data_IF_272304809682
#
_entry.id   IF_272304809682
#
_cell.length_a   1.000
_cell.length_b   1.000
_cell.length_c   1.000
_cell.angle_alpha   90.00
_cell.angle_beta   90.00
_cell.angle_gamma   90.00
#
_symmetry.space_group_name_H-M   'P 1'
#
loop_
_entity.id
_entity.type
_entity.pdbx_description
1 polymer ?
#
# COMPACT_ATOMS: atom_id res chain seq x y z
N UNK A 1 4.83 7.65 18.81
CA UNK A 1 4.69 7.51 17.59
C UNK A 1 3.28 8.26 17.20
N UNK A 2 2.30 8.09 17.89
CA UNK A 2 0.89 8.98 17.69
C UNK A 2 0.91 10.55 16.92
N UNK A 3 1.92 11.16 17.91
CA UNK A 3 2.12 12.65 17.68
C UNK A 3 3.09 12.59 15.94
N UNK A 4 3.90 11.54 15.70
CA UNK A 4 4.74 11.31 14.77
C UNK A 4 3.37 11.34 13.24
N UNK A 5 2.87 10.44 13.33
CA UNK A 5 1.83 9.90 12.28
C UNK A 5 1.03 11.29 12.40
N UNK A 6 0.81 12.15 13.14
CA UNK A 6 -0.03 13.37 13.03
C UNK A 6 0.15 14.14 12.06
N UNK A 7 1.56 14.61 12.50
CA UNK A 7 2.81 15.90 12.30
C UNK A 7 2.91 15.52 10.83
N UNK A 8 3.02 14.24 10.55
CA UNK A 8 3.10 13.65 8.95
C UNK A 8 1.97 13.65 8.28
N UNK A 9 1.15 13.74 8.34
CA UNK A 9 -0.11 13.65 8.17
C UNK A 9 -0.40 15.19 7.28
N UNK A 10 -0.29 15.62 8.54
CA UNK A 10 -0.30 17.45 8.48
C UNK A 10 0.15 18.24 6.93
N UNK A 11 1.99 17.48 7.21
CA UNK A 11 2.72 17.73 5.74
C UNK A 11 2.30 17.36 5.03
N UNK A 12 2.28 16.03 4.74
CA UNK A 12 2.07 15.27 3.84
C UNK A 12 0.44 15.56 3.14
N UNK A 13 -0.52 16.43 3.72
CA UNK A 13 -1.66 16.39 3.08
C UNK A 13 -2.56 18.09 3.55
N UNK A 14 -1.30 18.84 3.50
CA UNK A 14 -1.65 20.40 3.54
C UNK A 14 -2.25 21.01 2.10
N UNK A 15 -1.86 20.45 1.32
CA UNK A 15 -1.81 21.53 -0.18
C UNK A 15 -3.07 20.38 -0.74
N UNK A 16 -4.20 19.64 -0.30
CA UNK A 16 -5.62 19.04 -0.45
C UNK A 16 -6.19 19.59 0.48
N UNK A 17 -5.80 20.59 1.63
CA UNK A 17 -7.46 21.22 2.75
C UNK A 17 -7.16 20.30 3.62
N UNK A 18 -6.51 19.28 4.22
CA UNK A 18 -5.91 18.10 5.04
C UNK A 18 -6.55 17.15 5.17
N UNK A 19 -7.60 17.19 3.42
CA UNK A 19 -8.74 15.43 3.55
C UNK A 19 -8.16 14.87 3.31
N UNK A 20 -6.77 14.88 1.87
CA UNK A 20 -6.44 13.85 1.20
C UNK A 20 -4.87 14.17 1.37
N UNK A 21 -4.09 12.95 1.24
CA UNK A 21 -2.31 13.08 0.76
C UNK A 21 -2.42 13.38 -0.32
N UNK A 22 -1.25 14.11 -0.50
CA UNK A 22 -1.13 15.06 -2.08
C UNK A 22 -0.22 13.74 -3.13
N UNK A 23 -0.91 13.49 -4.27
CA UNK A 23 0.05 12.46 -5.10
C UNK A 23 1.94 12.35 -5.05
N UNK A 24 2.34 13.59 -5.16
CA UNK A 24 3.55 13.80 -5.17
C UNK A 24 4.04 12.78 -3.75
N UNK A 25 3.10 13.26 -2.07
CA UNK A 25 3.70 12.27 -1.27
C UNK A 25 3.59 10.90 -1.23
N UNK A 26 2.22 10.81 -2.14
CA UNK A 26 2.09 9.31 -1.91
C UNK A 26 2.89 8.50 -2.63
N UNK A 27 3.23 8.90 -4.08
CA UNK A 27 4.49 8.30 -4.83
C UNK A 27 5.71 8.19 -4.66
N UNK A 28 6.15 9.08 -3.91
CA UNK A 28 7.73 9.69 -3.72
C UNK A 28 7.32 8.44 -2.12
N UNK A 29 6.39 8.13 -0.82
CA UNK A 29 7.29 7.75 0.28
C UNK A 29 6.38 6.06 0.53
N UNK A 30 5.21 6.10 -0.51
CA UNK A 30 4.50 4.92 -0.70
C UNK A 30 5.11 3.20 -1.15
N UNK A 31 4.49 2.68 -0.39
CA UNK A 31 5.57 1.58 -0.66
C UNK A 31 5.04 0.79 -1.76
N UNK A 32 5.60 0.78 -2.41
CA UNK A 32 5.58 -0.27 -4.53
C UNK A 32 6.43 -1.10 -4.41
N UNK A 33 5.34 -2.75 -4.31
CA UNK A 33 6.43 -3.91 -4.31
C UNK A 33 7.23 -4.18 -5.19
N UNK A 34 7.16 -3.75 -6.66
CA UNK A 34 7.79 -4.01 -7.49
C UNK A 34 9.15 -3.26 -7.60
N UNK A 35 9.22 -2.12 -6.56
CA UNK A 35 10.59 -1.44 -6.20
C UNK A 35 11.49 -1.66 -5.27
N UNK A 36 10.98 -2.88 -4.56
CA UNK A 36 11.46 -3.43 -3.87
C UNK A 36 12.96 -4.10 -4.35
N UNK A 37 13.73 -4.27 -5.47
CA UNK A 37 14.15 -4.65 -6.43
C UNK A 37 15.18 -3.21 -6.42
N UNK A 38 14.85 -2.25 -6.66
CA UNK A 38 15.94 -1.03 -6.20
C UNK A 38 16.37 -0.85 -4.76
N UNK A 39 17.49 -0.57 -4.41
CA UNK A 39 17.99 -0.22 -3.18
C UNK A 39 18.30 1.40 -2.75
N UNK A 40 17.80 2.23 -4.25
CA UNK A 40 17.61 3.62 -3.75
C UNK A 40 16.00 3.69 -3.89
N UNK A 41 15.15 2.77 -3.62
CA UNK A 41 14.02 2.97 -3.18
C UNK A 41 13.14 2.03 -1.77
N UNK A 42 14.29 1.18 -0.68
CA UNK A 42 14.23 0.95 -0.20
C UNK A 42 14.03 1.70 1.26
N UNK A 43 13.87 2.86 1.31
CA UNK A 43 13.51 3.85 2.03
C UNK A 43 11.86 3.78 2.35
N UNK A 44 11.13 3.22 1.34
CA UNK A 44 9.73 3.42 1.19
C UNK A 44 9.04 1.92 2.27
N UNK A 45 9.91 1.15 2.31
CA UNK A 45 9.56 0.26 3.39
C UNK A 45 9.46 1.19 4.63
N UNK A 46 10.08 1.95 4.82
CA UNK A 46 9.99 2.80 6.36
C UNK A 46 8.84 3.73 6.02
N UNK A 47 8.90 4.58 5.66
CA UNK A 47 8.26 5.72 5.20
C UNK A 47 6.83 5.48 4.48
N UNK A 48 6.57 4.67 3.99
CA UNK A 48 4.78 4.30 4.02
C UNK A 48 4.27 4.00 5.11
N UNK A 49 4.87 3.17 6.39
CA UNK A 49 4.19 3.30 7.90
C UNK A 49 3.82 4.63 8.48
N UNK A 50 3.96 5.49 7.83
CA UNK A 50 3.97 6.89 8.50
C UNK A 50 2.39 7.81 7.59
N UNK A 51 2.53 7.30 6.35
CA UNK A 51 1.65 8.59 5.68
C UNK A 51 0.38 7.66 4.87
N UNK A 52 -0.37 8.48 5.57
CA UNK A 52 -1.92 8.33 5.26
C UNK A 52 -3.16 8.90 4.10
N UNK A 53 -3.63 8.11 3.58
CA UNK A 53 -4.35 8.40 2.38
C UNK A 53 -5.43 9.60 2.85
N UNK A 54 -6.39 9.77 4.32
CA UNK A 54 -7.22 10.72 4.30
C UNK A 54 -7.34 10.79 5.86
N UNK A 55 -8.17 11.70 6.18
CA UNK A 55 -8.42 12.19 7.72
C UNK A 55 -8.84 10.93 8.94
N UNK A 56 -10.23 10.12 7.60
CA UNK A 56 -10.49 9.09 8.22
C UNK A 56 -9.67 7.74 8.36
N UNK A 57 -8.23 7.51 7.79
CA UNK A 57 -7.66 6.66 7.51
C UNK A 57 -6.90 7.02 8.96
N UNK A 58 -5.96 7.55 8.97
CA UNK A 58 -5.32 8.19 10.75
C UNK A 58 -5.57 8.29 11.45
N UNK A 59 -6.96 8.76 11.63
CA UNK A 59 -8.09 8.80 12.54
C UNK A 59 -8.21 7.35 13.31
N UNK A 60 -8.73 6.22 12.82
CA UNK A 60 -8.73 4.98 13.11
C UNK A 60 -7.38 4.45 13.67
N UNK A 61 -6.27 4.81 12.49
CA UNK A 61 -5.19 4.53 12.45
C UNK A 61 -4.36 4.72 14.35
N UNK A 62 -5.01 5.95 14.38
CA UNK A 62 -4.51 6.34 15.94
C UNK A 62 -4.96 6.19 17.06
N UNK A 63 -6.30 5.96 16.87
CA UNK A 63 -7.45 5.33 17.71
C UNK A 63 -6.78 3.46 18.07
N UNK A 64 -6.79 3.24 16.94
CA UNK A 64 -6.03 1.52 17.49
C UNK A 64 -4.61 1.30 18.07
N UNK A 65 -3.83 2.39 17.51
CA UNK A 65 -2.18 2.72 18.39
C UNK A 65 -2.26 3.08 19.99
N UNK A 66 -3.61 4.05 19.82
CA UNK A 66 -3.38 4.54 21.65
C UNK A 66 -3.83 3.76 22.39
N UNK A 67 -5.36 2.55 21.51
CA UNK A 67 -6.03 1.86 22.44
C UNK A 67 -5.18 1.16 23.13
N UNK A 68 -4.41 -0.18 21.80
CA UNK A 68 -3.73 -1.33 22.04
C UNK A 68 -2.64 -1.13 22.48
N UNK A 69 -2.19 0.13 21.73
CA UNK A 69 -0.05 0.39 21.61
C UNK A 69 0.22 0.53 23.48
N UNK A 70 -0.80 1.18 23.72
CA UNK A 70 -0.66 1.74 25.40
C UNK A 70 0.07 0.48 26.70
N UNK A 71 -0.84 -0.53 26.04
CA UNK A 71 -0.52 -1.29 27.26
C UNK A 71 0.08 -2.31 26.89
N UNK A 72 0.62 -2.75 25.33
CA UNK A 72 2.09 -3.21 24.95
C UNK A 72 3.08 -2.84 25.28
N UNK A 73 3.33 -1.23 24.93
CA UNK A 73 4.67 -0.77 25.24
C UNK A 73 4.68 -0.29 26.99
N UNK A 74 3.60 -0.51 27.85
CA UNK A 74 3.84 -0.63 29.07
C UNK A 74 4.48 -2.36 29.35
N UNK A 75 4.30 -3.15 28.52
CA UNK A 75 4.96 -4.72 28.93
C UNK A 75 5.90 -4.72 28.21
N UNK A 76 6.66 -3.81 27.06
CA UNK A 76 7.59 -4.02 26.33
C UNK A 76 8.71 -2.53 27.01
N UNK A 77 8.06 -1.70 27.43
CA UNK A 77 8.74 -0.53 27.02
C UNK A 77 9.44 0.15 26.05
N UNK A 78 9.27 1.14 25.74
CA UNK A 78 9.54 2.16 24.92
C UNK A 78 10.46 1.64 23.67
N UNK A 79 11.57 1.63 23.84
CA UNK A 79 12.55 0.81 22.69
C UNK A 79 12.16 -0.50 22.15
N UNK A 80 11.66 -1.26 22.56
CA UNK A 80 11.18 -3.18 21.96
C UNK A 80 9.87 -2.63 21.79
N UNK A 81 9.36 -1.68 21.83
CA UNK A 81 7.71 -1.39 21.79
C UNK A 81 7.98 -0.59 20.27
N UNK A 82 8.65 0.24 20.06
CA UNK A 82 9.20 0.87 18.96
C UNK A 82 10.26 -0.02 17.89
N UNK A 83 10.92 -1.13 18.10
CA UNK A 83 11.64 -2.17 17.44
C UNK A 83 10.03 -3.10 17.16
N UNK A 84 9.06 -3.54 17.96
CA UNK A 84 7.78 -4.45 17.52
C UNK A 84 7.32 -3.60 16.38
N UNK A 85 7.04 -2.45 16.52
CA UNK A 85 5.79 -1.65 15.47
C UNK A 85 6.78 -1.52 14.10
N UNK A 86 8.34 -1.69 13.74
CA UNK A 86 9.12 -1.60 13.11
C UNK A 86 8.86 -2.38 12.22
N UNK A 87 9.85 -3.90 13.28
CA UNK A 87 9.71 -4.67 12.45
C UNK A 87 8.36 -5.40 12.03
N UNK A 88 7.53 -5.10 12.74
CA UNK A 88 5.99 -5.78 11.92
C UNK A 88 5.49 -4.79 10.83
N UNK A 89 5.37 -3.43 11.05
CA UNK A 89 6.00 -3.15 9.84
C UNK A 89 6.76 -3.61 8.54
N UNK A 90 7.63 -3.83 8.73
CA UNK A 90 8.36 -4.34 7.60
C UNK A 90 7.61 -6.23 7.20
N UNK A 91 7.61 -6.85 8.57
CA UNK A 91 6.85 -8.35 8.27
C UNK A 91 5.49 -7.92 7.21
N UNK A 92 4.68 -6.46 7.23
CA UNK A 92 3.43 -6.51 6.74
C UNK A 92 3.60 -6.21 5.22
N UNK A 93 4.35 -5.63 4.73
CA UNK A 93 5.55 -5.21 3.54
C UNK A 93 6.02 -6.75 2.79
N UNK A 94 6.51 -7.07 3.32
CA UNK A 94 7.15 -8.46 3.28
C UNK A 94 5.74 -9.40 2.62
N UNK A 95 4.37 -9.32 3.52
CA UNK A 95 3.61 -10.25 3.29
C UNK A 95 2.84 -9.56 2.31
N UNK A 96 2.56 -8.45 1.77
CA UNK A 96 2.15 -7.56 0.50
C UNK A 96 2.45 -8.46 -0.39
N UNK A 97 3.72 -8.36 -0.28
CA UNK A 97 4.28 -8.59 -1.80
C UNK A 97 4.76 -10.00 -2.14
N UNK A 98 4.40 -10.87 -1.18
CA UNK A 98 4.51 -12.35 -1.16
C UNK A 98 2.91 -12.88 -1.52
N UNK A 99 2.08 -12.10 -1.64
CA UNK A 99 0.80 -12.42 -1.46
C UNK A 99 0.73 -11.95 -3.38
N UNK A 100 1.47 -11.20 -3.94
CA UNK A 100 0.84 -10.82 -5.17
C UNK A 100 0.12 -12.07 -5.91
N UNK A 101 0.75 -13.02 -5.87
CA UNK A 101 -0.41 -14.27 -6.89
C UNK A 101 -1.09 -14.34 -6.54
N UNK A 102 -1.56 -13.99 -5.53
CA UNK A 102 -3.08 -14.19 -4.85
C UNK A 102 -3.89 -12.75 -4.84
N UNK A 103 -3.14 -11.99 -4.78
CA UNK A 103 -4.32 -10.52 -5.17
C UNK A 103 -4.22 -10.15 -6.22
N UNK A 104 -3.61 -10.56 -7.63
CA UNK A 104 -3.01 -10.28 -8.83
C UNK A 104 -1.85 -9.15 -9.00
N UNK A 105 -1.41 -10.05 -10.47
CA UNK A 105 -0.24 -9.20 -10.33
C UNK A 105 0.07 -7.45 -10.63
N UNK A 106 -1.16 -6.65 -10.87
CA UNK A 106 -1.20 -5.35 -10.78
C UNK A 106 -0.96 -4.53 -9.31
N UNK A 107 -1.20 -5.79 -8.32
CA UNK A 107 -1.37 -5.13 -6.47
C UNK A 107 0.39 -4.94 -6.43
N UNK A 108 1.41 -5.41 -7.11
CA UNK A 108 3.05 -4.95 -7.52
C UNK A 108 3.00 -3.52 -7.20
N UNK A 109 1.99 -3.38 -8.15
CA UNK A 109 2.55 -1.47 -8.91
C UNK A 109 1.56 -0.64 -7.91
N UNK A 110 0.56 -0.88 -6.85
CA UNK A 110 0.21 0.21 -5.88
C UNK A 110 0.30 0.25 -4.55
N UNK A 111 0.84 1.62 -4.79
CA UNK A 111 1.21 1.79 -3.39
C UNK A 111 0.55 1.64 -2.07
N UNK A 112 1.67 1.01 -1.23
CA UNK A 112 0.63 0.95 -0.27
C UNK A 112 1.23 1.95 0.88
N UNK A 113 0.09 2.16 1.86
CA UNK A 113 0.58 3.37 2.44
C UNK A 113 -0.43 2.91 3.91
N UNK A 114 0.07 3.61 4.89
CA UNK A 114 -0.98 3.71 6.57
C UNK A 114 0.34 3.34 7.67
N UNK A 115 0.15 3.51 8.81
CA UNK A 115 0.77 3.13 10.14
C UNK A 115 0.21 1.55 9.95
N UNK A 116 -1.17 0.71 9.63
CA UNK A 116 -1.68 -0.22 9.85
C UNK A 116 -1.10 -1.64 9.71
N UNK A 117 -0.38 -1.70 8.98
CA UNK A 117 0.18 -2.89 8.92
C UNK A 117 1.28 -2.95 10.53
N UNK A 118 1.93 -2.13 10.72
CA UNK A 118 2.88 -2.12 11.92
C UNK A 118 1.91 -1.85 13.45
N UNK A 119 0.74 -1.36 13.29
CA UNK A 119 -0.62 -1.76 14.23
C UNK A 119 -0.78 -3.27 14.30
N UNK A 120 -0.99 -3.72 13.19
CA UNK A 120 -1.45 -5.27 13.11
C UNK A 120 -0.43 -6.01 14.25
N UNK A 121 1.06 -5.59 13.74
CA UNK A 121 1.44 -6.56 15.09
C UNK A 121 1.47 -6.34 16.39
N UNK A 122 1.09 -5.05 16.57
CA UNK A 122 0.82 -4.48 18.39
C UNK A 122 -0.20 -5.16 18.86
N UNK A 123 -1.40 -5.14 17.39
CA UNK A 123 -2.70 -5.93 17.92
C UNK A 123 -2.02 -7.54 18.06
N UNK A 124 -1.82 -8.18 17.51
CA UNK A 124 -1.34 -9.46 17.25
C UNK A 124 -0.13 -9.99 19.04
N UNK A 125 0.66 -8.58 19.07
CA UNK A 125 1.15 -9.05 20.40
C UNK A 125 0.21 -9.03 21.92
N UNK A 126 -0.71 -7.66 21.38
CA UNK A 126 -1.79 -7.69 22.21
C UNK A 126 -2.59 -8.89 22.77
N UNK A 127 -2.70 -9.52 21.33
CA UNK A 127 -3.98 -10.64 21.42
C UNK A 127 -3.25 -12.03 22.53
N UNK A 128 -1.72 -11.71 22.94
CA UNK A 128 -1.04 -12.97 23.08
C UNK A 128 -0.31 -12.27 24.49
N UNK A 129 -0.73 -11.40 25.09
CA UNK A 129 -0.17 -10.38 26.15
C UNK A 129 -1.50 -10.36 27.07
N UNK A 130 -2.80 -10.18 26.38
CA UNK A 130 -3.49 -9.55 27.27
C UNK A 130 -5.21 -10.15 26.29
N UNK A 131 -5.25 -11.65 25.83
CA UNK A 131 -6.62 -11.83 25.80
C UNK A 131 -7.65 -11.81 26.30
N UNK A 132 -7.65 -12.00 27.64
CA UNK A 132 -8.61 -11.73 28.57
C UNK A 132 -8.73 -10.11 29.09
N UNK A 133 -8.67 -9.03 28.26
CA UNK A 133 -8.86 -7.43 28.65
C UNK A 133 -10.51 -7.57 27.58
N UNK A 134 -11.19 -6.70 28.79
CA UNK A 134 -12.45 -6.06 27.86
C UNK A 134 -11.89 -5.14 26.85
N UNK A 135 -12.72 -5.04 26.10
CA UNK A 135 -13.20 -3.81 24.54
C UNK A 135 -14.44 -3.43 25.29
N UNK A 136 -14.80 -2.34 25.35
CA UNK A 136 -16.03 -1.97 25.06
C UNK A 136 -16.12 -1.07 23.58
N UNK A 137 -17.37 -1.55 23.13
CA UNK A 137 -17.16 -0.35 21.83
C UNK A 137 -18.70 -0.10 22.02
N UNK A 138 -18.95 1.10 21.81
CA UNK A 138 -19.84 2.02 21.28
C UNK A 138 -20.14 2.40 19.74
N UNK A 139 -21.37 2.15 19.13
CA UNK A 139 -21.66 2.42 18.20
C UNK A 139 -22.89 4.14 18.43
N UNK A 140 -22.92 4.88 17.82
CA UNK A 140 -24.71 6.07 17.69
C UNK A 140 -25.32 5.22 16.68
N UNK A 141 -26.30 4.77 17.05
CA UNK A 141 -27.34 4.91 16.33
C UNK A 141 -28.49 6.11 16.46
N UNK A 142 -28.46 7.00 15.27
CA UNK A 142 -29.30 8.61 15.14
C UNK A 142 -28.51 9.10 16.70
N UNK A 143 -29.10 9.11 17.73
CA UNK A 143 -28.75 9.91 19.46
C UNK A 143 -28.24 9.09 20.20
N UNK A 144 -28.08 7.34 19.50
CA UNK A 144 -28.53 6.93 21.06
C UNK A 144 -27.09 6.03 20.79
N UNK A 145 -26.51 5.88 21.87
CA UNK A 145 -25.21 5.13 21.94
C UNK A 145 -25.43 3.56 22.51
N UNK A 146 -25.53 2.82 21.31
CA UNK A 146 -25.23 1.95 21.90
C UNK A 146 -23.75 1.05 21.87
N UNK A 147 -23.85 -0.03 23.26
CA UNK A 147 -22.50 -0.23 23.57
C UNK A 147 -22.33 -1.99 24.02
N UNK A 148 -21.60 -2.58 23.53
CA UNK A 148 -21.60 -3.68 23.92
C UNK A 148 -20.08 -3.84 24.57
N UNK A 149 -19.93 -5.04 25.12
CA UNK A 149 -18.47 -5.42 25.41
C UNK A 149 -18.25 -7.26 25.30
N UNK A 150 -17.04 -6.61 24.56
CA UNK A 150 -16.09 -8.32 24.40
C UNK A 150 -14.57 -8.27 24.75
N UNK A 151 -14.60 -9.64 25.39
CA UNK A 151 -13.11 -10.04 24.87
C UNK A 151 -11.85 -9.58 23.87
N UNK A 152 -10.99 -9.26 24.41
CA UNK A 152 -9.89 -9.01 22.96
C UNK A 152 -9.61 -10.13 22.28
N UNK A 153 -9.85 -10.94 22.43
CA UNK A 153 -8.98 -12.26 22.46
C UNK A 153 -10.56 -12.44 21.04
N UNK A 154 -11.54 -12.62 21.22
CA UNK A 154 -12.93 -12.48 20.59
C UNK A 154 -13.05 -11.54 19.45
N UNK A 155 -12.70 -10.55 19.41
CA UNK A 155 -12.60 -9.35 18.84
C UNK A 155 -11.04 -9.50 17.44
N UNK A 156 -10.01 -9.54 18.27
CA UNK A 156 -9.02 -9.90 17.73
C UNK A 156 -8.77 -10.82 16.65
N UNK A 157 -9.09 -12.10 16.97
CA UNK A 157 -9.49 -13.22 16.27
C UNK A 157 -10.48 -13.33 14.93
N UNK A 158 -11.76 -12.36 15.24
CA UNK A 158 -12.43 -12.27 14.11
C UNK A 158 -12.23 -11.24 13.37
N UNK A 159 -11.31 -9.89 13.67
CA UNK A 159 -10.83 -9.10 13.04
C UNK A 159 -9.98 -9.79 12.12
N UNK A 160 -9.21 -10.58 12.39
CA UNK A 160 -7.93 -11.29 11.84
C UNK A 160 -8.42 -12.05 10.84
N UNK A 161 -9.45 -12.83 11.10
CA UNK A 161 -10.47 -13.73 10.14
C UNK A 161 -10.65 -12.97 8.93
N UNK A 162 -11.77 -12.03 9.40
CA UNK A 162 -12.03 -11.08 8.47
C UNK A 162 -11.08 -10.56 7.23
N UNK A 163 -9.89 -10.42 7.48
CA UNK A 163 -9.01 -9.59 6.98
C UNK A 163 -8.15 -11.02 5.89
N UNK A 164 -8.25 -12.04 6.65
CA UNK A 164 -7.79 -13.10 5.60
C UNK A 164 -9.16 -13.83 4.62
N UNK A 165 -9.81 -13.38 4.94
CA UNK A 165 -11.22 -14.23 3.74
C UNK A 165 -11.39 -12.95 3.14
N UNK A 166 -11.15 -11.52 3.46
CA UNK A 166 -11.03 -10.38 2.35
C UNK A 166 -10.08 -10.69 1.60
N UNK A 167 -8.92 -10.92 1.74
CA UNK A 167 -7.84 -11.06 0.82
C UNK A 167 -7.91 -12.26 0.09
N UNK A 168 -8.73 -13.34 0.39
CA UNK A 168 -8.86 -14.65 -0.52
C UNK A 168 -9.94 -14.55 -1.23
N UNK A 169 -11.03 -13.59 -0.84
CA UNK A 169 -12.36 -13.37 -2.03
C UNK A 169 -11.71 -12.42 -3.09
N UNK A 170 -10.63 -11.36 -2.87
CA UNK A 170 -10.77 -10.48 -3.75
C UNK A 170 -11.40 -9.10 -3.47
N UNK A 171 -11.65 -9.35 -1.97
CA UNK A 171 -12.97 -8.11 -1.85
C UNK A 171 -12.27 -6.67 -1.14
N UNK A 172 -11.35 -6.62 -1.45
CA UNK A 172 -10.33 -5.46 -0.24
C UNK A 172 -9.93 -4.59 -1.14
N UNK A 173 -11.16 -4.06 -2.06
CA UNK A 173 -10.71 -2.57 -2.74
C UNK A 173 -10.26 -1.55 -1.71
N UNK A 174 -8.97 -1.02 -2.53
CA UNK A 174 -8.30 0.00 -1.51
C UNK A 174 -7.35 -0.63 -0.10
N UNK A 175 -7.33 -1.48 0.03
CA UNK A 175 -6.78 -1.83 1.68
C UNK A 175 -6.00 -3.28 0.99
N UNK A 176 -4.56 -3.04 1.62
CA UNK A 176 -3.85 -4.28 1.68
C UNK A 176 -3.91 -5.29 2.79
N UNK A 177 -4.95 -6.16 2.81
CA UNK A 177 -5.14 -7.09 3.63
C UNK A 177 -4.42 -8.12 4.54
N UNK A 178 -3.40 -8.53 3.32
CA UNK A 178 -2.63 -9.28 3.53
C UNK A 178 -1.19 -8.58 4.06
N UNK A 179 -1.30 -7.77 3.95
CA UNK A 179 0.13 -6.26 4.77
C UNK A 179 -0.22 -6.30 6.12
N UNK A 180 -1.99 -6.14 6.55
CA UNK A 180 -2.80 -6.24 7.73
C UNK A 180 -1.75 -7.82 8.31
N UNK A 181 -1.99 -8.73 7.58
CA UNK A 181 -2.36 -9.97 8.25
C UNK A 181 -0.78 -10.49 8.11
N UNK A 182 -0.15 -10.21 7.36
CA UNK A 182 1.63 -10.01 7.75
C UNK A 182 1.88 -9.13 9.28
N UNK A 183 1.87 -8.15 9.19
CA UNK A 183 2.27 -7.68 10.44
C UNK A 183 1.41 -7.94 12.08
N UNK A 184 0.16 -8.74 11.51
CA UNK A 184 -0.14 -9.22 12.65
C UNK A 184 0.46 -10.55 12.64
N UNK A 185 0.89 -11.54 12.44
CA UNK A 185 1.95 -12.64 12.42
C UNK A 185 2.84 -11.75 12.99
N UNK A 186 3.74 -11.07 12.31
CA UNK A 186 5.31 -10.76 12.58
C UNK A 186 4.96 -10.28 13.44
N UNK A 187 4.21 -9.81 14.61
CA UNK A 187 4.18 -9.48 16.24
C UNK A 187 3.73 -10.34 16.81
N UNK A 188 3.72 -11.10 16.88
CA UNK A 188 2.66 -12.44 17.51
C UNK A 188 4.23 -13.10 17.30
N UNK A 189 4.78 -13.73 16.08
CA UNK A 189 6.35 -14.19 15.97
C UNK A 189 7.17 -13.38 16.84
N UNK A 190 7.57 -12.15 16.52
CA UNK A 190 8.41 -11.42 17.43
C UNK A 190 8.26 -11.22 18.75
N UNK A 191 7.35 -11.26 19.23
CA UNK A 191 6.87 -10.81 20.82
C UNK A 191 7.90 -11.95 21.87
N UNK A 192 7.94 -12.97 22.03
CA UNK A 192 8.83 -13.54 22.80
C UNK A 192 10.26 -13.36 22.59
N UNK A 193 10.79 -12.60 21.38
CA UNK A 193 12.29 -11.93 21.25
C UNK A 193 12.58 -10.27 21.61
N UNK A 194 11.21 -9.60 21.68
CA UNK A 194 11.37 -8.24 22.09
C UNK A 194 10.48 -8.03 23.30
N UNK A 195 10.36 -8.85 24.38
CA UNK A 195 9.75 -9.02 25.74
C UNK A 195 10.39 -8.61 26.42
N UNK A 196 10.42 -7.90 27.55
CA UNK A 196 11.04 -7.82 28.82
C UNK A 196 10.75 -8.86 29.92
N UNK A 197 11.70 -10.09 29.74
CA UNK A 197 11.47 -10.78 30.90
C UNK A 197 11.11 -10.52 32.07
N UNK A 198 11.93 -9.34 32.65
CA UNK A 198 11.90 -8.59 33.85
C UNK A 198 10.39 -7.89 34.27
N UNK A 199 10.34 -6.38 33.66
CA UNK A 199 8.88 -6.72 33.44
C UNK A 199 7.83 -7.19 33.24
N UNK A 200 7.89 -8.18 32.08
CA UNK A 200 6.74 -9.44 32.28
C UNK A 200 6.89 -10.42 33.42
N UNK A 201 7.94 -10.58 34.08
CA UNK A 201 7.70 -11.28 35.78
C UNK A 201 6.91 -10.66 36.21
N UNK A 202 7.59 -8.85 36.56
CA UNK A 202 6.75 -8.23 37.40
C UNK A 202 5.34 -8.06 37.47
N UNK A 203 4.88 -7.47 36.08
CA UNK A 203 3.85 -7.86 35.80
C UNK A 203 2.70 -8.62 35.95
N UNK A 204 3.29 -9.92 35.64
CA UNK A 204 2.31 -11.06 35.79
C UNK A 204 2.12 -11.51 37.34
N UNK A 205 3.33 -10.61 38.26
CA UNK A 205 3.38 -10.93 39.86
C UNK A 205 2.44 -9.92 40.35
N UNK A 206 2.36 -9.04 40.14
CA UNK A 206 1.33 -7.53 40.28
C UNK A 206 -0.49 -8.37 39.92
N UNK A 207 -0.60 -8.87 38.68
CA UNK A 207 -2.14 -9.38 38.09
C UNK A 207 -1.64 -10.96 38.74
N UNK A 208 -1.80 -11.66 39.63
CA UNK A 208 -1.54 -13.03 39.73
C UNK A 208 -2.72 -13.09 40.59
N UNK A 209 -2.68 -12.09 41.70
CA UNK A 209 -4.43 -12.64 42.38
C UNK A 209 -5.57 -12.25 41.88
N UNK A 210 -5.58 -11.52 40.68
CA UNK A 210 -6.55 -11.33 39.38
C UNK A 210 -6.58 -12.63 38.66
N UNK A 211 -5.60 -12.87 38.67
CA UNK A 211 -5.86 -14.64 37.74
C UNK A 211 -6.57 -16.04 38.59
N UNK A 212 -5.99 -15.76 39.78
CA UNK A 212 -6.54 -16.82 40.75
C UNK A 212 -8.12 -16.36 40.39
N UNK A 213 -8.70 -15.13 41.27
CA UNK A 213 -10.42 -14.90 40.95
C UNK A 213 -10.83 -14.93 39.42
N UNK A 214 -10.17 -14.87 38.30
CA UNK A 214 -10.73 -14.82 37.07
C UNK A 214 -10.94 -16.91 36.59
N UNK A 215 -10.38 -17.37 37.09
CA UNK A 215 -10.01 -18.79 37.11
C UNK A 215 -10.99 -19.35 38.26
N UNK A 216 -11.28 -18.75 39.14
CA UNK A 216 -12.12 -19.76 40.24
C UNK A 216 -13.30 -19.61 39.54
N UNK A 217 -13.66 -18.04 39.89
CA UNK A 217 -15.55 -17.94 39.22
C UNK A 217 -15.85 -17.06 37.69
N UNK A 218 -15.04 -17.27 36.91
CA UNK A 218 -14.91 -16.92 35.35
C UNK A 218 -14.92 -18.27 34.34
N UNK A 219 -14.13 -19.38 35.17
CA UNK A 219 -13.53 -20.27 34.25
C UNK A 219 -12.99 -20.47 33.08
N UNK A 220 -12.41 -19.27 32.92
CA UNK A 220 -10.99 -19.26 31.56
C UNK A 220 -10.27 -18.13 31.88
N UNK A 221 -9.09 -18.56 32.17
CA UNK A 221 -7.70 -17.01 31.73
C UNK A 221 -7.20 -17.29 30.79
N UNK A 222 -7.14 -16.45 29.91
CA UNK A 222 -6.43 -16.83 28.52
C UNK A 222 -6.69 -16.78 27.30
N UNK A 223 -6.28 -17.12 26.30
CA UNK A 223 -6.92 -17.68 24.77
C UNK A 223 -7.81 -19.03 24.89
N UNK A 224 -9.03 -18.59 24.76
CA UNK A 224 -9.92 -19.87 24.54
C UNK A 224 -9.73 -21.20 23.83
N UNK A 225 -10.02 -22.47 24.24
CA UNK A 225 -9.71 -23.64 22.87
C UNK A 225 -10.63 -22.66 21.70
N UNK A 226 -11.83 -22.27 21.61
CA UNK A 226 -12.57 -21.93 20.61
C UNK A 226 -10.89 -21.31 19.71
N UNK A 227 -11.02 -20.18 20.28
CA UNK A 227 -9.82 -18.74 19.90
C UNK A 227 -8.75 -19.74 19.21
N UNK A 228 -8.12 -20.43 19.67
CA UNK A 228 -6.89 -21.12 19.69
C UNK A 228 -7.22 -21.98 18.67
N UNK A 229 -8.29 -22.71 18.22
CA UNK A 229 -8.71 -23.46 16.94
C UNK A 229 -8.86 -22.80 15.92
N UNK A 230 -9.48 -21.82 16.06
CA UNK A 230 -9.97 -20.50 14.82
C UNK A 230 -8.73 -20.18 14.12
N UNK A 231 -7.89 -19.10 15.48
CA UNK A 231 -6.93 -18.82 14.97
C UNK A 231 -5.59 -19.40 14.58
N UNK A 232 -5.06 -20.78 15.02
CA UNK A 232 -4.34 -22.01 14.33
C UNK A 232 -5.07 -22.41 12.79
N UNK A 233 -6.29 -22.44 12.61
CA UNK A 233 -6.53 -22.42 11.07
C UNK A 233 -6.96 -21.69 10.19
N UNK A 234 -6.51 -20.30 10.64
CA UNK A 234 -6.92 -19.11 10.27
C UNK A 234 -5.13 -18.73 9.72
N UNK A 235 -3.93 -19.06 10.79
CA UNK A 235 -3.08 -19.14 10.28
C UNK A 235 -2.64 -20.09 9.25
N UNK A 236 -3.08 -21.44 9.73
CA UNK A 236 -2.44 -22.20 8.53
C UNK A 236 -3.03 -22.08 7.29
N UNK A 237 -4.35 -20.86 7.20
CA UNK A 237 -4.72 -20.77 5.84
C UNK A 237 -3.93 -19.56 5.22
N UNK A 238 -3.27 -18.53 5.94
CA UNK A 238 -2.45 -18.09 5.15
C UNK A 238 -1.29 -18.42 5.28
N UNK A 239 -0.57 -19.35 5.61
CA UNK A 239 0.59 -20.22 5.52
C UNK A 239 0.26 -21.35 3.64
N UNK A 240 -0.58 -21.97 3.83
CA UNK A 240 -0.69 -22.40 2.55
C UNK A 240 -1.20 -21.55 1.34
N UNK A 241 -1.74 -20.39 1.59
CA UNK A 241 -1.69 -19.33 0.86
C UNK A 241 -0.02 -18.85 0.26
N UNK A 242 0.68 -18.48 1.28
CA UNK A 242 2.10 -18.78 0.94
C UNK A 242 2.91 -19.53 0.20
N UNK A 243 2.67 -21.01 0.30
CA UNK A 243 2.75 -21.81 -0.26
C UNK A 243 2.65 -21.34 -1.72
N UNK A 244 1.64 -21.42 -1.53
CA UNK A 244 0.83 -21.17 -2.89
C UNK A 244 1.43 -20.45 -3.84
N UNK A 245 1.72 -18.85 -3.47
CA UNK A 245 2.29 -17.78 -3.55
C UNK A 245 3.82 -18.20 -4.24
N UNK A 246 4.49 -19.28 -3.41
CA UNK A 246 5.57 -19.18 -4.00
C UNK A 246 5.90 -20.15 -5.08
N UNK A 247 5.07 -21.43 -5.11
CA UNK A 247 4.81 -21.82 -6.56
C UNK A 247 3.89 -21.20 -7.63
N UNK A 248 2.98 -20.27 -7.40
CA UNK A 248 2.41 -18.93 -8.46
C UNK A 248 3.41 -18.03 -8.81
N UNK A 249 5.03 -17.61 -8.09
CA UNK A 249 5.41 -16.91 -8.33
C UNK A 249 6.24 -17.11 -9.62
N UNK A 250 6.42 -18.57 -10.06
CA UNK A 250 7.40 -18.85 -11.21
C UNK A 250 6.24 -17.94 -12.33
N UNK A 251 5.29 -18.51 -12.51
CA UNK A 251 4.17 -18.26 -13.62
C UNK A 251 3.89 -16.84 -13.68
N UNK A 252 4.33 -15.84 -12.62
CA UNK A 252 4.03 -14.11 -12.45
C UNK A 252 4.41 -14.11 -13.51
N UNK A 253 3.83 -13.41 -14.55
CA UNK A 253 3.16 -12.54 -15.69
C UNK A 253 3.46 -11.13 -15.48
N UNK A 254 4.09 -10.30 -15.32
CA UNK A 254 2.94 -8.61 -15.43
C UNK A 254 2.76 -8.11 -16.28
N UNK A 255 2.09 -7.84 -17.18
CA UNK A 255 1.41 -7.37 -18.57
C UNK A 255 1.61 -5.87 -18.16
N UNK A 256 2.63 -5.35 -17.03
CA UNK A 256 2.80 -3.73 -17.76
C UNK A 256 4.10 -3.56 -18.11
N UNK A 257 3.97 -2.43 -18.64
CA UNK A 257 5.00 -1.52 -18.96
C UNK A 257 5.49 -0.24 -18.32
N UNK A 258 6.50 -0.14 -17.74
CA UNK A 258 6.73 1.02 -16.74
C UNK A 258 7.56 2.07 -17.65
N UNK A 259 6.91 3.57 -17.84
CA UNK A 259 7.50 4.54 -19.06
C UNK A 259 8.21 5.60 -17.87
N UNK A 260 9.69 6.40 -18.11
CA UNK A 260 9.79 7.24 -17.23
C UNK A 260 9.70 8.41 -18.31
N UNK A 261 8.85 9.17 -17.51
CA UNK A 261 8.34 10.25 -18.59
C UNK A 261 9.51 12.11 -18.04
N UNK A 262 10.24 11.92 -18.77
CA UNK A 262 10.79 13.45 -18.60
C UNK A 262 10.01 14.76 -18.60
N UNK A 263 9.73 15.87 -18.32
CA UNK A 263 9.04 16.74 -19.30
C UNK A 263 9.59 18.41 -18.91
N UNK A 264 10.00 19.23 -19.58
CA UNK A 264 10.08 20.57 -19.24
C UNK A 264 8.81 21.07 -20.20
N UNK A 265 8.47 22.35 -19.49
CA UNK A 265 7.36 23.19 -19.71
C UNK A 265 7.07 24.26 -19.79
N UNK A 266 6.81 25.13 -20.73
CA UNK A 266 5.99 26.76 -20.45
C UNK A 266 4.50 26.71 -20.81
N UNK A 267 4.00 27.41 -20.07
CA UNK A 267 2.33 27.66 -19.53
C UNK A 267 2.67 29.14 -20.13
N UNK A 268 1.27 29.27 -20.97
CA UNK A 268 1.60 31.27 -21.51
C UNK A 268 -0.31 31.43 -20.81
N UNK A 269 -0.18 32.70 -20.72
CA UNK A 269 -1.51 33.32 -20.38
C UNK A 269 -2.32 33.98 -22.39
N UNK A 270 -3.29 34.28 -22.18
CA UNK A 270 -3.42 34.76 -23.38
C UNK A 270 -3.10 35.97 -23.75
N UNK A 271 -1.85 36.96 -23.26
CA UNK A 271 -1.01 37.75 -23.65
C UNK A 271 0.59 37.41 -24.25
N UNK A 272 0.49 36.16 -24.46
CA UNK A 272 1.61 35.26 -24.98
C UNK A 272 2.87 35.59 -24.11
N UNK A 273 2.65 36.29 -22.78
CA UNK A 273 4.24 35.71 -21.47
C UNK A 273 3.82 34.43 -20.96
N UNK A 274 4.84 33.62 -20.94
CA UNK A 274 4.99 32.65 -20.08
C UNK A 274 4.58 32.50 -18.46
N UNK A 275 3.58 32.13 -18.00
CA UNK A 275 3.44 32.42 -16.58
C UNK A 275 3.79 31.26 -15.70
N UNK A 276 4.35 30.48 -16.10
CA UNK A 276 4.66 28.63 -15.53
C UNK A 276 5.59 28.57 -15.96
N UNK A 277 7.37 27.87 -15.80
CA UNK A 277 7.83 27.14 -16.46
C UNK A 277 8.56 26.32 -15.20
N UNK A 278 8.70 25.13 -15.57
CA UNK A 278 9.08 23.89 -14.92
C UNK A 278 9.67 22.43 -15.78
N UNK A 279 10.06 21.61 -14.45
CA UNK A 279 10.73 20.25 -14.77
C UNK A 279 9.91 19.00 -14.16
N UNK A 280 9.51 18.49 -14.64
CA UNK A 280 9.11 17.03 -14.30
C UNK A 280 9.42 15.70 -14.28
N UNK A 281 9.77 14.70 -13.50
CA UNK A 281 9.87 13.57 -14.05
C UNK A 281 9.27 12.53 -13.72
N UNK A 282 8.28 11.62 -13.54
CA UNK A 282 7.86 10.78 -13.37
C UNK A 282 8.22 9.05 -13.99
N UNK A 283 7.50 8.37 -13.33
CA UNK A 283 7.43 7.35 -14.12
C UNK A 283 5.70 6.41 -14.01
N UNK A 284 5.36 5.73 -14.69
CA UNK A 284 3.62 5.94 -15.75
C UNK A 284 3.94 4.41 -15.73
N UNK A 285 3.64 3.91 -15.18
CA UNK A 285 2.56 2.58 -15.31
C UNK A 285 1.74 2.28 -15.88
N UNK A 286 1.86 1.43 -17.29
CA UNK A 286 0.21 1.10 -18.43
C UNK A 286 0.30 -0.44 -18.63
N UNK A 287 -0.63 -0.91 -18.27
CA UNK A 287 -1.25 -2.15 -18.82
C UNK A 287 -1.26 -2.21 -20.53
N UNK A 288 -0.27 -3.23 -20.76
CA UNK A 288 0.19 -3.62 -22.19
C UNK A 288 -0.68 -4.69 -22.71
N UNK A 289 -1.79 -5.55 -22.09
CA UNK A 289 -2.42 -6.74 -22.36
C UNK A 289 -3.40 -6.68 -24.11
N UNK A 290 -3.85 -5.46 -23.78
CA UNK A 290 -4.35 -5.27 -25.63
C UNK A 290 -4.54 -3.84 -26.08
N UNK A 291 -4.42 -3.11 -25.29
CA UNK A 291 -4.39 -1.24 -25.36
C UNK A 291 -4.29 -1.02 -24.04
N UNK A 292 -3.13 -0.35 -24.42
CA UNK A 292 -2.26 0.67 -23.10
C UNK A 292 -3.74 1.72 -22.51
N UNK A 293 -3.57 0.94 -21.09
CA UNK A 293 -4.73 1.44 -19.87
C UNK A 293 -3.62 2.02 -18.97
N UNK A 294 -4.03 3.16 -18.50
CA UNK A 294 -3.42 3.42 -17.24
C UNK A 294 -3.41 3.27 -16.12
N UNK A 295 -2.39 2.22 -15.34
CA UNK A 295 -3.05 1.55 -14.39
C UNK A 295 -2.80 2.22 -13.00
N UNK A 296 -1.93 3.43 -13.25
CA UNK A 296 -1.46 4.67 -11.63
C UNK A 296 -2.04 5.63 -12.50
N UNK A 297 -1.97 6.43 -11.02
CA UNK A 297 -2.62 7.92 -11.16
C UNK A 297 -1.38 8.33 -11.58
N UNK A 298 -1.34 9.47 -12.59
CA UNK A 298 -0.36 10.23 -12.84
C UNK A 298 -0.17 11.62 -11.68
N UNK A 299 1.13 12.16 -10.55
CA UNK A 299 0.87 13.04 -9.65
C UNK A 299 1.37 14.24 -10.89
N UNK A 300 2.18 14.25 -11.29
CA UNK A 300 2.67 15.92 -12.28
C UNK A 300 1.60 15.90 -13.18
N UNK A 301 1.25 17.01 -13.16
CA UNK A 301 -0.02 17.71 -13.77
C UNK A 301 1.13 18.26 -15.53
N UNK A 302 1.74 18.68 -15.56
CA UNK A 302 2.60 18.80 -16.65
C UNK A 302 3.20 17.20 -17.37
N UNK A 303 3.28 15.75 -16.42
CA UNK A 303 3.29 14.83 -17.29
C UNK A 303 1.89 13.92 -17.43
N UNK A 304 0.60 14.48 -16.87
CA UNK A 304 -0.49 13.77 -16.82
C UNK A 304 -0.77 14.49 -18.01
N UNK A 305 -0.49 15.85 -18.23
CA UNK A 305 -0.70 16.77 -20.21
C UNK A 305 -0.48 15.68 -20.77
N UNK A 306 1.09 15.44 -20.95
CA UNK A 306 1.75 15.15 -22.32
C UNK A 306 1.23 13.64 -22.67
N UNK A 307 1.01 12.79 -21.16
CA UNK A 307 0.70 11.58 -21.69
C UNK A 307 -1.15 11.50 -21.83
N UNK A 308 -1.61 12.01 -21.55
CA UNK A 308 -3.31 11.89 -21.93
C UNK A 308 -3.61 12.40 -23.56
N UNK A 309 -2.15 13.39 -23.93
CA UNK A 309 -2.61 13.37 -25.00
C UNK A 309 -1.89 12.84 -26.30
N UNK A 310 -0.46 11.63 -25.92
CA UNK A 310 -0.05 10.85 -26.56
C UNK A 310 -1.17 9.65 -26.30
N UNK A 311 -1.77 9.68 -25.48
CA UNK A 311 -3.09 8.17 -25.43
C UNK A 311 -4.23 8.72 -26.41
N UNK A 312 -4.78 9.81 -26.19
CA UNK A 312 -5.63 10.65 -27.50
C UNK A 312 -5.34 10.67 -28.63
N UNK A 313 -4.23 10.67 -29.25
CA UNK A 313 -3.60 10.59 -30.16
C UNK A 313 -3.14 9.33 -30.75
N UNK A 314 -3.17 7.80 -29.61
CA UNK A 314 -3.29 6.49 -30.23
C UNK A 314 -1.58 6.43 -30.51
N UNK A 315 -0.74 7.08 -29.59
CA UNK A 315 1.18 7.40 -30.08
C UNK A 315 1.40 6.35 -29.12
N UNK A 316 1.01 5.47 -27.94
CA UNK A 316 1.02 4.42 -27.08
C UNK A 316 1.65 3.24 -27.50
N UNK A 317 0.71 3.03 -28.58
CA UNK A 317 0.55 1.94 -28.93
C UNK A 317 0.57 2.25 -30.90
N UNK A 318 1.10 0.89 -31.38
CA UNK A 318 1.06 1.01 -33.18
C UNK A 318 2.03 -0.45 -33.22
N UNK A 319 0.77 -1.04 -33.82
CA UNK A 319 1.08 -2.58 -34.36
C UNK A 319 1.74 -2.73 -35.36
N UNK A 320 2.14 -1.09 -36.48
CA UNK A 320 2.54 -0.99 -37.93
C UNK A 320 3.86 -0.52 -37.89
N UNK A 321 4.23 -0.11 -36.44
CA UNK A 321 5.49 0.36 -35.74
C UNK A 321 6.46 -0.59 -35.11
N UNK A 322 5.61 -1.56 -34.98
CA UNK A 322 6.26 -2.60 -33.91
C UNK A 322 7.79 -2.57 -34.30
N UNK A 323 8.95 -2.63 -33.00
CA UNK A 323 10.07 -3.19 -33.36
C UNK A 323 10.78 -1.81 -34.14
N UNK A 324 10.40 -0.97 -34.71
CA UNK A 324 10.92 0.54 -35.68
C UNK A 324 10.45 1.42 -34.96
N UNK A 325 11.48 2.40 -34.99
CA UNK A 325 11.35 3.60 -34.57
C UNK A 325 10.99 4.92 -36.10
N UNK A 326 10.13 5.82 -35.58
CA UNK A 326 9.78 6.94 -36.59
C UNK A 326 9.28 7.66 -36.51
N UNK A 327 9.11 9.05 -36.90
CA UNK A 327 9.03 10.43 -36.90
C UNK A 327 7.63 10.86 -36.86
N UNK A 328 6.83 10.87 -35.86
CA UNK A 328 5.52 11.56 -35.53
C UNK A 328 5.56 12.77 -35.89
N UNK A 329 4.38 13.32 -36.87
CA UNK A 329 4.23 14.97 -36.89
C UNK A 329 3.44 15.28 -37.53
N UNK A 330 1.69 15.38 -36.62
CA UNK A 330 0.88 16.13 -36.76
C UNK A 330 0.40 17.44 -36.18
N UNK A 331 -0.37 18.39 -36.50
CA UNK A 331 -0.87 19.44 -36.34
C UNK A 331 -2.71 18.97 -36.33
N UNK A 332 -3.86 18.56 -35.25
CA UNK A 332 -5.19 18.46 -35.16
C UNK A 332 -5.87 18.67 -33.83
N UNK A 333 -6.63 18.38 -33.70
CA UNK A 333 -7.71 18.85 -32.69
C UNK A 333 -7.97 17.15 -32.09
N UNK A 334 -7.86 17.51 -30.63
CA UNK A 334 -8.20 16.17 -30.06
C UNK A 334 -8.96 16.41 -29.20
N UNK A 335 -9.76 15.22 -27.98
CA UNK A 335 -10.93 15.13 -27.30
C UNK A 335 -10.16 14.53 -26.06
N UNK A 336 -9.84 15.40 -25.20
CA UNK A 336 -8.98 14.77 -24.05
C UNK A 336 -10.48 15.08 -22.48
N UNK A 337 -10.10 13.59 -22.09
CA UNK A 337 -11.56 13.89 -21.11
C UNK A 337 -12.82 14.89 -21.34
N UNK A 338 -13.35 14.76 -22.43
CA UNK A 338 -14.58 16.08 -23.24
C UNK A 338 -14.03 17.32 -23.38
N UNK A 339 -13.02 17.56 -23.39
CA UNK A 339 -12.25 19.22 -23.32
C UNK A 339 -11.65 18.72 -24.76
N UNK A 340 -11.60 19.76 -25.60
CA UNK A 340 -11.20 20.16 -26.98
C UNK A 340 -9.61 20.37 -26.92
N UNK A 341 -8.87 20.15 -27.10
CA UNK A 341 -7.72 20.31 -27.66
C UNK A 341 -6.92 20.97 -28.84
N UNK A 342 -6.29 21.69 -29.46
CA UNK A 342 -5.33 21.51 -30.39
C UNK A 342 -3.83 21.45 -30.46
N UNK A 343 -3.23 20.03 -30.81
CA UNK A 343 -2.28 19.62 -30.52
C UNK A 343 -1.40 19.60 -31.55
N UNK A 344 -0.13 20.28 -31.45
CA UNK A 344 0.97 20.15 -32.26
C UNK A 344 2.04 19.26 -32.10
N UNK A 345 2.29 18.27 -32.76
CA UNK A 345 3.16 16.94 -31.74
C UNK A 345 3.83 17.29 -33.17
N UNK A 346 5.54 16.96 -32.43
CA UNK A 346 6.71 16.26 -33.32
C UNK A 346 7.61 15.72 -32.71
N UNK A 347 7.69 14.36 -32.70
CA UNK A 347 8.68 13.24 -32.00
C UNK A 347 9.23 12.32 -32.93
N UNK A 348 9.89 12.07 -32.11
CA UNK A 348 10.90 10.65 -32.34
C UNK A 348 10.09 9.49 -31.77
N UNK A 349 9.70 8.35 -32.16
CA UNK A 349 9.03 7.24 -31.20
C UNK A 349 9.90 5.98 -31.71
N UNK A 350 10.40 5.19 -30.66
CA UNK A 350 10.72 3.68 -30.98
C UNK A 350 9.59 2.88 -30.49
N UNK A 351 9.37 1.79 -30.87
CA UNK A 351 8.30 0.80 -30.76
C UNK A 351 8.72 -0.54 -30.37
N UNK A 352 8.50 -0.88 -29.42
CA UNK A 352 8.91 -2.80 -28.64
C UNK A 352 8.39 -3.67 -29.94
N UNK A 353 9.06 -4.99 -29.60
CA UNK A 353 8.31 -5.97 -30.69
C UNK A 353 6.88 -6.16 -31.00
N UNK A 354 6.03 -5.65 -29.78
CA UNK A 354 4.86 -5.89 -29.46
C UNK A 354 3.96 -4.26 -30.49
N UNK A 355 4.79 -3.59 -30.28
CA UNK A 355 3.65 -2.41 -30.73
C UNK A 355 3.91 -1.46 -29.53
N UNK A 356 4.08 -1.25 -28.55
CA UNK A 356 3.92 -0.40 -27.21
C UNK A 356 5.24 0.40 -27.36
N UNK A 357 4.68 1.44 -27.15
CA UNK A 357 5.63 2.99 -27.11
C UNK A 357 7.08 2.50 -25.79
N UNK A 358 8.09 2.53 -26.88
CA UNK A 358 9.65 2.36 -26.02
C UNK A 358 10.21 2.87 -25.42
N UNK A 359 10.59 4.10 -26.66
CA UNK A 359 11.52 5.78 -26.37
C UNK A 359 10.60 6.83 -27.01
N UNK A 360 10.69 7.59 -26.74
CA UNK A 360 10.27 8.92 -27.31
C UNK A 360 10.98 10.22 -26.83
N UNK A 361 11.05 10.81 -28.06
CA UNK A 361 11.42 12.44 -28.02
C UNK A 361 10.96 13.44 -28.57
N UNK A 362 10.50 14.52 -28.25
CA UNK A 362 9.41 15.23 -28.71
C UNK A 362 9.29 16.68 -27.78
N UNK A 363 8.60 17.75 -29.27
CA UNK A 363 7.80 18.77 -28.59
C UNK A 363 6.40 19.14 -29.17
N UNK A 364 6.00 19.61 -28.00
CA UNK A 364 4.39 19.77 -27.96
C UNK A 364 4.00 20.87 -27.93
N UNK A 365 3.13 21.41 -28.56
CA UNK A 365 2.23 22.45 -27.97
C UNK A 365 0.63 22.28 -28.49
N UNK A 366 0.03 22.74 -27.27
CA UNK A 366 -0.99 22.47 -27.01
C UNK A 366 -1.92 24.01 -26.97
N UNK A 367 -2.95 23.74 -27.21
CA UNK A 367 -4.20 25.04 -26.86
C UNK A 367 -5.28 23.98 -26.46
N UNK A 368 -5.51 24.73 -25.27
CA UNK A 368 -6.90 24.31 -24.78
C UNK A 368 -7.87 25.15 -25.18
N UNK A 369 -9.43 24.70 -25.90
CA UNK A 369 -10.41 25.21 -26.55
C UNK A 369 -11.78 25.42 -25.48
N UNK A 370 -12.13 26.81 -24.93
CA UNK A 370 -13.21 26.94 -24.43
C UNK A 370 -14.62 26.88 -25.67
N UNK A 371 -15.42 26.08 -25.42
CA UNK A 371 -16.53 25.71 -26.64
C UNK A 371 -17.91 26.16 -26.06
N UNK A 372 -18.36 27.62 -26.44
CA UNK A 372 -19.77 27.79 -26.06
C UNK A 372 -20.17 28.46 -27.60
N UNK A 373 -21.80 27.09 -27.34
CA UNK A 373 -22.73 27.66 -28.00
C UNK A 373 -22.09 27.10 -29.40
N UNK A 374 -21.24 26.32 -29.49
CA UNK A 374 -20.60 26.07 -30.85
C UNK A 374 -19.59 26.94 -31.18
N UNK A 375 -19.28 28.14 -30.74
CA UNK A 375 -17.62 28.60 -31.11
C UNK A 375 -16.84 28.30 -29.90
N UNK A 376 -15.70 28.10 -30.03
CA UNK A 376 -14.24 27.67 -29.10
C UNK A 376 -13.62 28.54 -29.28
N UNK A 377 -13.25 29.43 -28.40
CA UNK A 377 -12.39 30.33 -27.58
C UNK A 377 -10.89 29.54 -27.25
N UNK A 378 -9.53 29.98 -27.29
CA UNK A 378 -8.51 29.39 -27.19
C UNK A 378 -8.72 30.22 -25.27
N UNK A 379 -8.52 29.16 -24.47
CA UNK A 379 -8.55 29.53 -22.84
C UNK A 379 -6.97 29.01 -21.91
N UNK A 380 -5.97 28.74 -23.01
CA UNK A 380 -4.89 28.62 -22.61
C UNK A 380 -3.55 27.63 -23.29
N UNK A 381 -2.32 28.13 -23.33
CA UNK A 381 -1.51 27.22 -24.27
C UNK A 381 -0.18 26.89 -23.35
N UNK A 382 0.49 25.80 -23.69
CA UNK A 382 1.36 25.34 -23.33
C UNK A 382 2.53 24.95 -24.18
N UNK A 383 3.81 24.82 -23.99
CA UNK A 383 4.39 23.97 -24.82
C UNK A 383 5.45 23.09 -23.88
N UNK A 384 5.88 22.18 -24.47
CA UNK A 384 6.48 20.80 -23.84
C UNK A 384 7.26 20.31 -24.61
N UNK A 385 8.37 20.07 -23.78
CA UNK A 385 9.46 19.27 -23.98
C UNK A 385 9.75 17.83 -23.89
N UNK A 386 9.65 16.66 -24.06
CA UNK A 386 9.92 16.02 -23.34
C UNK A 386 10.50 14.46 -23.78
N UNK A 387 10.83 13.48 -22.88
CA UNK A 387 11.71 12.48 -23.49
C UNK A 387 10.91 11.19 -22.49
N UNK A 388 10.93 10.29 -23.14
CA UNK A 388 10.01 9.29 -22.54
C UNK A 388 11.31 7.69 -23.25
N UNK A 389 11.58 7.09 -21.64
CA UNK A 389 12.08 5.67 -21.79
C UNK A 389 11.85 4.58 -20.99
N UNK A 390 11.71 3.64 -21.57
CA UNK A 390 11.34 2.16 -21.37
C UNK A 390 12.04 2.22 -19.75
N UNK A 391 11.83 2.25 -18.73
CA UNK A 391 12.59 1.79 -17.24
C UNK A 391 12.43 0.47 -16.29
N UNK A 392 11.41 -0.62 -17.27
CA UNK A 392 11.50 -2.07 -17.03
C UNK A 392 10.83 -2.56 -18.09
N UNK A 393 11.35 -3.54 -18.42
CA UNK A 393 10.20 -4.74 -19.28
C UNK A 393 10.59 -5.74 -17.89
N UNK A 394 9.08 -5.70 -17.81
CA UNK A 394 8.58 -6.32 -16.45
C UNK A 394 7.77 -8.17 -17.48
N UNK A 395 7.79 -8.41 -18.29
CA UNK A 395 7.41 -9.67 -19.41
C UNK A 395 7.90 -10.69 -19.13
N UNK A 396 9.42 -10.57 -18.91
CA UNK A 396 10.34 -12.03 -18.39
C UNK A 396 9.67 -12.88 -17.72
N UNK A 397 9.08 -14.16 -18.04
CA UNK A 397 9.16 -15.27 -17.00
C UNK A 397 10.55 -15.61 -16.13
N UNK A 398 10.29 -15.82 -14.88
CA UNK A 398 11.03 -15.95 -13.48
C UNK A 398 11.97 -14.76 -13.53
N UNK A 399 11.36 -13.39 -13.91
CA UNK A 399 12.49 -12.45 -13.38
C UNK A 399 12.71 -12.11 -12.02
N UNK A 400 13.07 -10.99 -11.38
CA UNK A 400 13.90 -10.95 -10.12
C UNK A 400 12.46 -10.49 -8.88
N UNK A 401 11.44 -10.39 -9.48
CA UNK A 401 10.06 -9.58 -9.17
C UNK A 401 9.78 -11.39 -8.81
N UNK A 402 9.65 -12.22 -9.61
CA UNK A 402 9.47 -13.51 -9.17
C UNK A 402 10.00 -14.26 -8.25
N UNK A 403 11.51 -13.97 -8.48
CA UNK A 403 12.43 -14.42 -7.30
C UNK A 403 12.12 -14.24 -5.95
N UNK A 404 11.77 -13.21 -5.97
CA UNK A 404 11.56 -11.91 -4.90
C UNK A 404 10.24 -12.34 -4.11
N UNK A 405 9.02 -12.44 -4.91
CA UNK A 405 7.58 -12.89 -3.76
C UNK A 405 7.98 -14.33 -3.81
N UNK A 406 8.28 -15.30 -4.47
CA UNK A 406 8.79 -16.49 -4.43
C UNK A 406 8.96 -16.67 -2.49
N UNK A 407 10.88 -15.78 -2.83
CA UNK A 407 11.39 -16.07 -1.28
C UNK A 407 10.83 -15.80 -0.22
N UNK A 408 9.72 -13.98 -0.46
CA UNK A 408 8.94 -13.66 0.49
C UNK A 408 8.12 -14.33 0.37
N UNK A 409 7.47 -15.42 0.07
CA UNK A 409 6.46 -16.57 0.16
C UNK A 409 7.04 -16.97 1.64
N UNK A 410 7.62 -17.67 1.25
CA UNK A 410 8.48 -18.68 1.77
C UNK A 410 8.72 -17.83 3.59
N UNK A 411 9.80 -16.67 3.50
CA UNK A 411 9.99 -16.35 4.60
C UNK A 411 7.92 -15.94 5.47
N UNK A 412 7.25 -15.98 4.72
CA UNK A 412 5.45 -16.16 5.18
C UNK A 412 5.30 -16.60 5.70
N UNK A 413 5.55 -18.06 5.07
CA UNK A 413 5.31 -19.17 5.95
C UNK A 413 5.94 -19.90 7.13
N UNK A 414 7.06 -19.25 7.22
CA UNK A 414 8.14 -19.26 8.74
C UNK A 414 7.63 -18.62 9.52
N UNK A 415 7.27 -17.44 9.38
CA UNK A 415 6.95 -16.25 10.20
C UNK A 415 5.26 -16.52 10.81
N UNK A 416 4.71 -17.09 9.84
CA UNK A 416 3.15 -18.22 10.17
C UNK A 416 3.36 -19.32 11.06
N UNK A 417 4.48 -20.09 10.22
CA UNK A 417 5.07 -21.14 11.53
C UNK A 417 4.91 -20.50 13.10
N UNK A 418 6.20 -19.79 13.14
CA UNK A 418 6.14 -18.88 14.55
C UNK A 418 5.28 -18.47 15.42
N UNK A 419 4.39 -17.73 14.63
CA UNK A 419 3.15 -17.27 15.10
C UNK A 419 2.33 -18.07 15.54
N UNK A 420 2.23 -19.19 15.16
CA UNK A 420 1.65 -20.95 15.37
C UNK A 420 1.88 -21.68 16.68
N UNK A 421 3.27 -21.71 16.73
CA UNK A 421 4.07 -22.04 17.97
C UNK A 421 3.70 -21.31 18.75
N UNK A 422 3.71 -19.33 18.78
CA UNK A 422 3.22 -19.25 19.89
C UNK A 422 2.13 -18.90 20.54
N UNK A 423 1.16 -19.20 19.61
CA UNK A 423 -0.20 -19.46 19.73
C UNK A 423 -0.38 -20.74 20.43
N UNK A 424 0.08 -21.80 19.87
CA UNK A 424 -0.25 -22.97 20.43
C UNK A 424 0.62 -23.74 22.04
N UNK A 425 1.70 -23.16 22.31
CA UNK A 425 2.47 -23.68 23.28
C UNK A 425 3.10 -22.66 24.34
N UNK A 426 3.02 -21.08 23.92
CA UNK A 426 3.43 -19.77 25.15
C UNK A 426 1.95 -18.91 25.00
N UNK A 427 1.12 -19.00 24.95
CA UNK A 427 0.08 -17.89 24.63
C UNK A 427 0.09 -17.99 26.32
N UNK A 428 0.05 -19.09 26.75
CA UNK A 428 -0.46 -19.30 28.77
C UNK A 428 0.99 -18.57 29.40
N UNK A 429 2.23 -18.39 28.92
CA UNK A 429 3.29 -18.12 29.53
C UNK A 429 3.48 -16.49 29.21
N UNK A 430 3.42 -16.28 28.11
CA UNK A 430 2.95 -14.47 27.72
C UNK A 430 2.23 -14.22 28.34
N UNK A 431 0.84 -14.65 28.64
CA UNK A 431 -0.40 -13.57 29.07
C UNK A 431 -0.06 -12.94 30.53
N UNK A 432 -0.52 -11.56 30.33
CA UNK A 432 -0.65 -10.61 31.58
C UNK A 432 -1.86 -10.69 31.73
N UNK A 433 -2.48 -10.41 32.81
CA UNK A 433 -4.14 -9.89 32.91
C UNK A 433 -4.33 -8.37 32.68
N UNK A 434 -5.19 -8.05 32.00
CA UNK A 434 -5.26 -6.47 32.34
C UNK A 434 -6.82 -6.29 32.69
#
# INVERSE_FOLDING_TARGET
LVVLNVVIYFLTTWDNALLQISDSWLWWGGFVPAYLLDSRQLYRLLTSMFLHANLFHIFFNMLFLYNFGRLVEQALGGKRYLALYLLSGLAAELFHTAFIPVEGPLSAFIPAIGASGAISGILGAYLLLFPGSKLSMCFFYIFFPICFTTSAAAYLVFWFVTQVLQGYAGASVGVAVFAHAGGFLGGMALLPYVLDRERHSVLRALTASQRVFKYLFLGSAGLGRLSKLVLAATIAAVAVGGIYSAIAARELRVPVKVLGFTVSYKLYESGGYPVETGYDSEAVIIRVEREPTLVTQIASPSVRIVYNRLDAAGVLYDTAAAGAARTIAFKRTLSVSGVRVDVNLSMEAAYDSDGYLDAANGTMYTTVLTCTSGVCTPSGNGEFSFEISSLAELKKEGGPLAVAVASLSIISVAVSAAALDNVLRKSGELEILA
#
